data_IF_888479297929
#
_entry.id   IF_888479297929
#
_cell.length_a   1.000
_cell.length_b   1.000
_cell.length_c   1.000
_cell.angle_alpha   90.00
_cell.angle_beta   90.00
_cell.angle_gamma   90.00
#
_symmetry.space_group_name_H-M   'P 1'
#
loop_
_entity.id
_entity.type
_entity.pdbx_description
1 polymer ?
#
# COMPACT_ATOMS: atom_id res chain seq x y z
N UNK A 1 28.39 -28.17 -31.64
CA UNK A 1 29.66 -28.47 -32.71
C UNK A 1 30.61 -28.40 -32.04
N UNK A 2 31.61 -29.20 -31.81
CA UNK A 2 32.82 -29.11 -31.16
C UNK A 2 34.12 -28.47 -32.41
N UNK A 3 34.30 -27.15 -31.97
CA UNK A 3 35.60 -26.87 -32.91
C UNK A 3 37.21 -26.79 -31.80
N UNK A 4 37.35 -27.80 -32.35
CA UNK A 4 39.47 -27.97 -31.44
C UNK A 4 39.79 -26.83 -32.34
N UNK A 5 40.39 -26.02 -31.59
CA UNK A 5 41.24 -25.13 -32.07
C UNK A 5 42.59 -25.65 -31.75
N UNK A 6 43.67 -26.04 -32.38
CA UNK A 6 44.78 -26.95 -32.43
C UNK A 6 45.88 -25.63 -32.16
N UNK A 7 46.46 -25.10 -31.07
CA UNK A 7 47.65 -24.50 -31.01
C UNK A 7 48.96 -25.26 -31.24
N UNK A 8 49.50 -24.91 -31.74
CA UNK A 8 51.04 -25.65 -32.13
C UNK A 8 51.82 -25.60 -30.61
N UNK A 9 52.26 -26.65 -30.24
CA UNK A 9 52.68 -26.95 -29.07
C UNK A 9 54.43 -26.70 -29.36
N UNK A 10 55.06 -25.91 -28.40
CA UNK A 10 56.62 -25.47 -27.87
C UNK A 10 56.99 -26.91 -27.13
N UNK A 11 58.21 -27.46 -27.30
CA UNK A 11 58.87 -28.22 -26.21
C UNK A 11 58.72 -27.82 -24.65
N UNK A 12 57.92 -27.64 -23.80
CA UNK A 12 58.41 -27.04 -22.32
C UNK A 12 57.30 -26.69 -22.20
N UNK A 13 55.81 -25.87 -22.51
CA UNK A 13 54.62 -25.27 -22.20
C UNK A 13 53.52 -26.57 -21.91
N UNK A 14 53.14 -26.12 -20.58
CA UNK A 14 51.92 -26.47 -19.77
C UNK A 14 50.72 -26.03 -20.94
N UNK A 15 49.96 -27.52 -21.20
CA UNK A 15 48.72 -27.21 -22.36
C UNK A 15 47.90 -26.36 -21.62
N UNK A 16 47.48 -25.25 -21.60
CA UNK A 16 46.58 -24.18 -21.07
C UNK A 16 45.33 -24.55 -22.28
N UNK A 17 44.37 -25.58 -21.40
CA UNK A 17 43.27 -25.82 -22.73
C UNK A 17 42.23 -24.75 -22.71
N UNK A 18 42.37 -23.82 -23.42
CA UNK A 18 41.42 -23.06 -24.06
C UNK A 18 40.15 -23.34 -24.52
N UNK A 19 39.34 -23.04 -23.59
CA UNK A 19 37.73 -23.69 -24.02
C UNK A 19 37.00 -22.52 -24.45
N UNK A 20 37.38 -22.43 -25.83
CA UNK A 20 36.18 -21.48 -26.70
C UNK A 20 35.09 -21.85 -26.85
N UNK A 21 33.84 -22.09 -25.77
CA UNK A 21 32.63 -22.18 -25.60
C UNK A 21 31.87 -20.57 -26.07
N UNK A 22 31.60 -21.08 -27.63
CA UNK A 22 30.55 -20.35 -28.18
C UNK A 22 29.57 -19.36 -27.05
N UNK A 23 30.00 -17.60 -27.29
CA UNK A 23 29.32 -17.09 -26.25
C UNK A 23 27.83 -16.21 -26.54
N UNK A 24 26.85 -16.90 -25.50
CA UNK A 24 25.42 -15.96 -25.57
C UNK A 24 25.41 -14.82 -24.82
N UNK A 25 25.12 -13.68 -25.45
CA UNK A 25 24.81 -12.61 -24.35
C UNK A 25 23.25 -12.17 -23.98
N UNK A 26 23.29 -12.33 -22.85
CA UNK A 26 21.88 -11.84 -22.30
C UNK A 26 21.68 -10.55 -22.48
N UNK A 27 21.05 -10.18 -22.47
CA UNK A 27 20.40 -8.73 -22.90
C UNK A 27 19.92 -8.70 -21.67
N UNK A 28 20.29 -6.54 -21.20
CA UNK A 28 19.18 -6.06 -20.03
C UNK A 28 18.36 -5.82 -19.94
N UNK A 29 17.40 -5.77 -21.37
CA UNK A 29 16.24 -6.12 -21.69
C UNK A 29 15.44 -7.07 -21.24
N UNK A 30 16.40 -8.77 -21.75
CA UNK A 30 15.50 -9.70 -21.29
C UNK A 30 15.59 -10.56 -19.81
N UNK A 31 16.80 -9.63 -18.94
CA UNK A 31 16.69 -9.76 -17.49
C UNK A 31 15.24 -8.62 -17.10
N UNK A 32 15.52 -7.35 -17.22
CA UNK A 32 14.22 -6.60 -16.95
C UNK A 32 12.78 -7.10 -16.93
N UNK A 33 12.83 -7.44 -18.36
CA UNK A 33 11.15 -8.22 -18.57
C UNK A 33 11.36 -9.45 -17.61
N UNK A 34 11.66 -10.51 -17.49
CA UNK A 34 11.68 -11.51 -16.18
C UNK A 34 11.89 -10.97 -15.24
N UNK A 35 12.32 -10.18 -15.10
CA UNK A 35 11.95 -9.17 -13.72
C UNK A 35 10.44 -8.41 -12.94
N UNK A 36 10.46 -8.07 -14.30
CA UNK A 36 8.80 -6.97 -13.92
C UNK A 36 8.01 -8.18 -13.86
N UNK A 37 8.00 -9.26 -14.93
CA UNK A 37 6.78 -10.15 -14.71
C UNK A 37 6.72 -10.48 -12.88
N UNK A 38 7.72 -11.24 -12.69
CA UNK A 38 7.69 -11.63 -11.20
C UNK A 38 7.31 -10.44 -10.61
N UNK A 39 7.67 -9.02 -10.29
CA UNK A 39 7.30 -8.19 -9.21
C UNK A 39 6.13 -7.73 -9.47
N UNK A 40 5.53 -7.57 -10.97
CA UNK A 40 4.38 -7.44 -11.24
C UNK A 40 3.06 -8.89 -10.63
N UNK A 41 3.61 -10.20 -11.25
CA UNK A 41 3.10 -11.19 -10.12
C UNK A 41 2.60 -11.15 -8.76
N UNK A 42 3.73 -10.85 -8.20
CA UNK A 42 4.16 -10.85 -6.30
C UNK A 42 3.24 -8.93 -6.29
N UNK A 43 3.24 -8.45 -6.64
CA UNK A 43 2.47 -7.34 -6.07
C UNK A 43 1.09 -7.62 -5.63
N UNK A 44 0.45 -8.38 -6.68
CA UNK A 44 -1.17 -8.80 -6.91
C UNK A 44 -2.29 -7.82 -6.63
N UNK A 45 -1.34 -6.81 -7.72
CA UNK A 45 -2.25 -6.01 -7.75
C UNK A 45 -2.69 -5.84 -9.80
N UNK A 46 -3.89 -6.26 -9.88
CA UNK A 46 -4.30 -6.62 -11.29
C UNK A 46 -3.83 -5.41 -11.80
N UNK A 47 -3.46 -5.37 -13.59
CA UNK A 47 -2.47 -4.19 -14.19
C UNK A 47 -3.33 -3.77 -14.78
N UNK A 48 -4.82 -3.36 -14.15
CA UNK A 48 -5.58 -2.56 -14.26
C UNK A 48 -5.89 -1.51 -13.77
N UNK A 49 -5.39 -0.29 -14.99
CA UNK A 49 -5.18 0.84 -14.42
C UNK A 49 -3.73 1.71 -14.26
N UNK A 50 -2.51 1.25 -14.50
CA UNK A 50 -1.36 1.95 -14.57
C UNK A 50 -0.88 1.78 -13.33
N UNK A 51 -1.38 1.49 -12.33
CA UNK A 51 -0.84 1.93 -10.72
C UNK A 51 -0.17 0.89 -10.29
N UNK A 52 1.25 0.06 -11.06
CA UNK A 52 2.10 -0.34 -10.47
C UNK A 52 3.30 0.01 -12.25
N UNK A 53 4.66 1.11 -11.30
CA UNK A 53 5.09 1.66 -12.39
C UNK A 53 6.38 0.51 -11.79
N UNK A 54 6.99 -0.31 -13.06
CA UNK A 54 8.45 -0.97 -12.06
C UNK A 54 9.30 -0.44 -13.35
N UNK A 55 10.71 0.69 -12.59
CA UNK A 55 11.76 1.34 -13.76
C UNK A 55 12.68 0.53 -13.25
N UNK A 56 13.67 0.00 -14.11
CA UNK A 56 15.04 -0.30 -14.03
C UNK A 56 16.23 0.66 -13.51
N UNK A 57 16.54 0.22 -12.22
CA UNK A 57 17.65 1.19 -11.96
C UNK A 57 18.78 0.99 -12.23
N UNK A 58 19.82 2.00 -12.71
CA UNK A 58 21.28 1.73 -13.15
C UNK A 58 21.49 1.35 -14.46
N UNK A 59 22.75 1.15 -14.96
CA UNK A 59 23.01 1.29 -16.62
C UNK A 59 22.93 -0.32 -16.97
N UNK A 60 22.77 -0.59 -18.02
CA UNK A 60 22.22 -1.86 -18.69
C UNK A 60 23.92 -3.24 -18.91
N UNK A 61 23.61 -4.04 -17.64
CA UNK A 61 24.73 -4.66 -17.34
C UNK A 61 24.75 -5.88 -18.31
N UNK A 62 25.46 -6.06 -19.58
CA UNK A 62 25.14 -6.93 -20.21
C UNK A 62 25.95 -8.16 -19.66
N UNK A 63 25.32 -9.42 -19.80
CA UNK A 63 26.11 -10.60 -18.96
C UNK A 63 26.56 -11.75 -20.35
N UNK A 64 27.74 -11.97 -20.13
CA UNK A 64 27.83 -12.84 -21.12
C UNK A 64 28.44 -14.30 -20.92
N UNK A 65 27.16 -15.43 -21.25
CA UNK A 65 27.50 -17.02 -21.20
C UNK A 65 27.47 -17.85 -21.88
N UNK A 66 28.14 -19.07 -21.45
CA UNK A 66 27.96 -20.55 -22.66
C UNK A 66 26.70 -20.42 -23.77
N UNK A 67 26.46 -20.85 -24.60
CA UNK A 67 25.70 -20.93 -25.76
C UNK A 67 25.24 -22.02 -25.04
N UNK A 68 23.53 -22.57 -24.84
CA UNK A 68 22.76 -23.34 -25.00
C UNK A 68 21.54 -22.89 -24.67
N UNK A 69 21.15 -23.89 -23.65
CA UNK A 69 19.11 -23.86 -23.26
C UNK A 69 19.79 -22.58 -21.82
N UNK A 70 18.82 -21.58 -22.07
CA UNK A 70 18.94 -20.15 -21.11
C UNK A 70 17.95 -20.91 -20.44
N UNK A 71 17.22 -20.40 -18.94
CA UNK A 71 16.68 -20.47 -17.93
C UNK A 71 17.40 -19.46 -16.91
N UNK A 72 16.35 -18.11 -16.61
CA UNK A 72 16.22 -17.30 -16.03
C UNK A 72 15.34 -17.23 -14.57
N UNK A 73 15.85 -17.63 -13.48
CA UNK A 73 15.17 -17.92 -12.64
C UNK A 73 15.39 -16.33 -11.56
N UNK A 74 14.51 -15.79 -11.11
CA UNK A 74 14.04 -14.96 -10.54
C UNK A 74 13.72 -15.04 -8.86
N UNK A 75 14.05 -13.94 -8.00
CA UNK A 75 13.65 -13.77 -7.03
C UNK A 75 13.97 -12.46 -6.43
N UNK A 76 13.00 -12.31 -5.06
CA UNK A 76 13.03 -10.97 -4.53
C UNK A 76 13.36 -11.24 -2.83
N UNK A 77 14.83 -11.22 -2.74
CA UNK A 77 15.06 -11.77 -1.67
C UNK A 77 14.42 -11.05 -0.09
N UNK A 78 13.89 -9.69 -0.39
CA UNK A 78 13.52 -8.85 0.45
C UNK A 78 11.90 -8.65 0.34
N UNK A 79 11.93 -8.89 -0.38
CA UNK A 79 10.08 -8.83 -1.04
C UNK A 79 10.14 -7.10 -1.95
N UNK A 80 8.98 -6.82 -2.16
CA UNK A 80 8.63 -5.96 -2.90
C UNK A 80 8.75 -4.35 -2.05
N UNK A 81 9.28 -3.33 -2.02
CA UNK A 81 9.49 -2.08 -1.76
C UNK A 81 9.24 -1.15 -2.36
N UNK A 82 8.30 -0.35 -1.90
CA UNK A 82 7.54 0.61 -2.37
C UNK A 82 7.97 2.05 -2.13
N UNK A 83 8.85 2.10 -1.03
CA UNK A 83 9.52 3.15 -0.43
C UNK A 83 11.32 3.19 -0.55
N UNK A 84 11.89 2.07 -1.36
CA UNK A 84 13.12 1.94 -1.36
C UNK A 84 13.53 1.20 -2.68
N UNK A 85 14.60 0.79 -3.24
CA UNK A 85 14.85 0.24 -4.42
C UNK A 85 13.99 -1.07 -4.32
N UNK A 86 13.72 -1.54 -4.97
CA UNK A 86 13.05 -3.35 -5.00
C UNK A 86 14.06 -3.98 -5.57
N UNK A 87 14.84 -5.26 -5.10
CA UNK A 87 16.25 -6.12 -5.67
C UNK A 87 15.43 -6.81 -6.13
N UNK A 88 15.95 -7.34 -7.21
CA UNK A 88 15.78 -8.64 -7.85
C UNK A 88 17.04 -9.47 -8.41
N UNK A 89 17.19 -10.73 -7.59
CA UNK A 89 18.28 -11.70 -7.94
C UNK A 89 18.02 -12.22 -9.20
N UNK A 90 18.71 -12.20 -10.46
CA UNK A 90 18.49 -12.96 -11.26
C UNK A 90 19.88 -14.27 -11.49
N UNK A 91 19.04 -15.69 -11.45
CA UNK A 91 20.14 -16.32 -11.75
C UNK A 91 20.31 -16.84 -13.23
N UNK A 92 20.86 -16.68 -13.32
CA UNK A 92 20.85 -17.21 -15.35
C UNK A 92 21.99 -18.70 -15.13
N UNK A 93 20.64 -20.02 -15.29
CA UNK A 93 21.36 -21.22 -15.71
C UNK A 93 21.33 -21.70 -17.35
N UNK A 94 22.29 -22.24 -17.55
CA UNK A 94 22.69 -22.85 -18.93
C UNK A 94 22.88 -24.34 -18.62
N UNK A 95 21.83 -24.78 -19.75
CA UNK A 95 21.71 -26.62 -19.42
C UNK A 95 21.68 -27.16 -18.21
N UNK A 96 21.00 -26.30 -17.32
CA UNK A 96 20.38 -26.97 -15.80
C UNK A 96 22.19 -26.08 -15.01
N UNK A 97 23.12 -25.69 -15.12
CA UNK A 97 23.90 -25.40 -14.62
C UNK A 97 24.16 -23.55 -14.42
N UNK A 98 24.27 -23.36 -13.23
CA UNK A 98 24.64 -21.64 -12.79
C UNK A 98 25.77 -21.58 -13.81
N UNK A 99 24.98 -20.51 -14.85
CA UNK A 99 26.20 -19.82 -15.47
C UNK A 99 26.57 -18.34 -14.69
N UNK A 100 25.55 -17.74 -14.30
CA UNK A 100 26.04 -16.43 -13.79
C UNK A 100 24.70 -16.21 -12.42
N UNK A 101 25.04 -14.71 -11.97
CA UNK A 101 24.24 -14.13 -10.92
C UNK A 101 24.31 -12.98 -10.57
N UNK A 102 23.35 -12.50 -11.24
CA UNK A 102 23.17 -10.80 -11.17
C UNK A 102 22.10 -10.18 -10.27
N UNK A 103 22.39 -8.77 -9.83
CA UNK A 103 21.45 -8.20 -9.27
C UNK A 103 20.89 -7.30 -9.99
N UNK A 104 19.42 -6.70 -10.73
CA UNK A 104 19.70 -5.76 -10.51
C UNK A 104 18.07 -4.67 -9.91
N UNK A 105 18.35 -3.82 -10.16
CA UNK A 105 17.03 -2.66 -8.87
C UNK A 105 16.36 -2.11 -9.59
N UNK A 106 15.25 -2.17 -8.50
CA UNK A 106 13.83 -1.36 -9.70
C UNK A 106 13.77 -0.49 -8.84
N UNK A 107 13.40 0.63 -8.91
CA UNK A 107 12.06 1.66 -8.35
C UNK A 107 10.73 1.09 -8.78
N UNK A 108 9.99 0.42 -8.01
CA UNK A 108 8.78 0.16 -8.11
C UNK A 108 7.75 1.13 -6.83
N UNK A 109 6.84 1.71 -7.93
CA UNK A 109 5.66 3.17 -7.69
C UNK A 109 4.51 2.46 -7.47
N UNK A 110 3.72 2.28 -6.69
CA UNK A 110 2.53 1.96 -6.04
C UNK A 110 1.12 3.17 -6.63
N UNK A 111 0.72 3.40 -6.90
CA UNK A 111 -0.34 4.62 -7.36
C UNK A 111 -1.91 3.60 -6.98
N UNK A 112 -2.41 4.88 -6.17
CA UNK A 112 -3.63 4.24 -5.85
C UNK A 112 -4.46 6.20 -5.86
N UNK A 113 -5.93 5.78 -5.77
CA UNK A 113 -6.65 7.18 -5.67
C UNK A 113 -6.56 7.05 -3.92
N UNK A 114 -6.60 8.16 -3.91
CA UNK A 114 -6.34 8.57 -2.23
C UNK A 114 -7.22 9.95 -1.88
N UNK A 115 -7.81 10.07 -0.65
CA UNK A 115 -8.84 11.15 -0.25
C UNK A 115 -7.72 12.30 0.20
N UNK A 116 -7.91 12.83 -0.43
CA UNK A 116 -6.65 14.77 0.21
C UNK A 116 -7.58 15.72 0.31
N UNK A 117 -7.48 17.12 1.10
CA UNK A 117 -7.89 18.33 1.10
C UNK A 117 -8.13 18.79 -0.25
N UNK A 118 -9.02 19.04 -0.52
CA UNK A 118 -9.59 19.83 -2.50
C UNK A 118 -9.57 21.50 -1.73
N UNK A 119 -9.30 21.97 -0.90
CA UNK A 119 -8.91 23.29 -0.54
C UNK A 119 -8.62 23.43 0.96
N UNK A 120 -8.20 24.67 1.37
CA UNK A 120 -7.86 25.27 2.60
C UNK A 120 -8.70 24.46 3.60
N UNK A 121 -8.42 23.73 4.82
CA UNK A 121 -9.69 23.40 5.52
C UNK A 121 -8.86 23.34 7.01
N UNK A 122 -10.11 24.43 7.78
CA UNK A 122 -9.20 24.86 9.17
C UNK A 122 -9.04 24.06 10.07
N UNK A 123 -8.54 24.00 11.39
CA UNK A 123 -8.98 23.23 12.72
C UNK A 123 -10.31 22.92 13.15
N UNK A 124 -10.90 21.71 13.21
CA UNK A 124 -12.20 21.91 14.07
C UNK A 124 -13.28 22.01 13.41
N UNK A 125 -13.08 22.07 11.50
CA UNK A 125 -13.90 21.98 10.40
C UNK A 125 -14.15 20.82 9.89
N UNK A 126 -15.37 20.69 9.30
CA UNK A 126 -16.35 19.53 9.37
C UNK A 126 -15.44 18.71 7.51
N UNK A 127 -15.28 17.79 7.43
CA UNK A 127 -15.01 16.90 6.10
C UNK A 127 -15.96 16.85 5.47
N UNK A 128 -15.97 17.34 4.21
CA UNK A 128 -17.60 16.53 3.56
C UNK A 128 -16.95 16.75 1.92
N UNK A 129 -18.01 16.52 1.15
CA UNK A 129 -17.86 16.08 -0.60
C UNK A 129 -17.18 17.37 -1.31
N UNK A 130 -17.54 18.65 -0.61
CA UNK A 130 -17.31 19.87 -1.03
C UNK A 130 -15.40 19.85 -0.64
N UNK A 131 -14.65 19.59 0.20
CA UNK A 131 -13.81 20.13 0.75
C UNK A 131 -12.84 19.07 0.63
N UNK A 132 -13.25 17.83 0.27
CA UNK A 132 -12.65 16.50 -0.26
C UNK A 132 -12.70 16.23 -1.88
N UNK A 133 -11.39 15.24 -2.33
CA UNK A 133 -11.44 14.93 -3.37
C UNK A 133 -10.66 13.56 -3.46
N UNK A 134 -10.57 12.87 -4.82
CA UNK A 134 -9.42 12.34 -4.95
C UNK A 134 -8.73 12.57 -5.80
N UNK A 135 -7.43 12.08 -5.22
CA UNK A 135 -6.00 12.32 -6.15
C UNK A 135 -5.08 10.91 -6.02
N UNK A 136 -4.63 10.46 -7.24
CA UNK A 136 -4.05 10.02 -7.22
C UNK A 136 -2.43 10.01 -7.02
N UNK A 137 -2.28 9.08 -6.34
CA UNK A 137 -0.88 9.48 -5.54
C UNK A 137 0.28 8.29 -5.21
N UNK A 138 1.22 8.26 -4.96
CA UNK A 138 2.08 7.24 -4.99
C UNK A 138 2.14 6.79 -3.40
N UNK A 139 1.46 5.88 -3.15
CA UNK A 139 1.02 5.56 -1.77
C UNK A 139 2.41 4.74 -1.09
N UNK A 140 3.31 4.32 -1.70
CA UNK A 140 4.65 3.85 -1.53
C UNK A 140 5.34 4.73 -0.23
N UNK A 141 5.07 6.25 -0.98
CA UNK A 141 5.70 6.90 -0.18
C UNK A 141 4.56 8.21 0.82
N UNK A 142 3.66 7.58 0.97
CA UNK A 142 2.56 8.17 1.69
C UNK A 142 3.31 7.78 2.86
N UNK A 143 2.66 8.17 4.18
CA UNK A 143 2.36 7.65 5.29
C UNK A 143 1.19 6.74 6.12
N UNK A 144 1.54 5.43 6.65
CA UNK A 144 -0.25 4.59 6.49
C UNK A 144 -1.10 5.15 6.90
N UNK A 145 -1.73 4.42 6.78
CA UNK A 145 -3.71 5.06 7.26
C UNK A 145 -4.50 5.83 6.54
N UNK A 146 -3.96 6.20 5.47
CA UNK A 146 -4.64 6.84 4.53
C UNK A 146 -5.76 6.52 4.18
N UNK A 147 -6.65 7.60 3.93
CA UNK A 147 -8.11 7.17 3.25
C UNK A 147 -8.38 7.07 2.22
N UNK A 148 -9.15 5.95 1.38
CA UNK A 148 -9.32 5.54 -0.19
C UNK A 148 -10.79 6.06 -0.54
N UNK A 149 -11.58 6.25 0.50
CA UNK A 149 -12.93 6.42 0.32
C UNK A 149 -13.51 7.83 1.33
N UNK A 150 -14.20 8.57 0.57
CA UNK A 150 -14.57 9.89 1.35
C UNK A 150 -15.69 9.43 2.70
N UNK A 151 -16.40 8.55 2.09
CA UNK A 151 -17.72 7.67 3.18
C UNK A 151 -16.97 7.51 4.40
N UNK A 152 -15.79 7.13 4.74
CA UNK A 152 -15.30 6.89 5.82
C UNK A 152 -15.21 7.91 6.86
N UNK A 153 -14.91 9.12 6.49
CA UNK A 153 -14.46 10.35 7.26
C UNK A 153 -15.40 11.61 6.97
N UNK A 154 -16.33 11.43 5.99
CA UNK A 154 -17.49 12.66 6.36
C UNK A 154 -18.53 12.50 7.35
N UNK A 155 -18.20 13.85 7.63
CA UNK A 155 -18.81 14.37 9.19
C UNK A 155 -17.35 14.62 9.75
N UNK A 156 -16.39 14.02 9.79
CA UNK A 156 -15.38 13.71 10.48
C UNK A 156 -14.70 15.37 10.48
N UNK A 157 -13.92 15.60 11.73
CA UNK A 157 -13.19 16.83 12.15
C UNK A 157 -11.86 17.00 11.89
N UNK A 158 -11.41 18.20 10.80
CA UNK A 158 -10.61 18.01 11.15
C UNK A 158 -9.33 18.62 12.28
N UNK A 159 -8.05 17.58 12.54
CA UNK A 159 -7.43 18.03 13.95
C UNK A 159 -6.09 19.16 13.32
N UNK A 160 -6.41 19.43 13.00
CA UNK A 160 -5.47 20.93 12.43
C UNK A 160 -5.57 21.45 11.26
N UNK A 161 -4.91 23.03 11.04
CA UNK A 161 -5.37 22.92 9.29
C UNK A 161 -4.32 22.11 8.49
N UNK A 162 -5.02 22.28 7.26
CA UNK A 162 -4.52 21.40 6.07
C UNK A 162 -4.54 22.27 4.74
N UNK A 163 -3.58 22.06 3.77
CA UNK A 163 -3.51 22.46 2.90
C UNK A 163 -4.15 21.85 1.83
N UNK A 164 -4.50 22.62 0.51
CA UNK A 164 -4.79 21.64 -0.69
C UNK A 164 -3.92 21.08 -1.25
N UNK A 165 -4.12 19.28 -1.34
CA UNK A 165 -3.55 18.00 -1.85
C UNK A 165 -3.12 17.59 -0.58
N UNK A 166 -3.02 17.73 0.92
CA UNK A 166 -2.85 17.40 1.83
C UNK A 166 -3.25 15.93 1.81
N UNK A 167 -2.77 14.53 1.94
CA UNK A 167 -3.35 13.89 1.99
C UNK A 167 -4.04 13.26 3.17
N UNK A 168 -5.55 12.79 3.33
CA UNK A 168 -5.76 12.61 4.74
C UNK A 168 -5.80 10.99 5.27
N UNK A 169 -4.84 11.37 6.69
CA UNK A 169 -5.01 10.20 7.41
C UNK A 169 -5.62 10.14 8.69
N UNK A 170 -5.61 9.12 9.53
CA UNK A 170 -5.87 8.48 10.54
C UNK A 170 -5.09 10.07 11.98
N UNK A 171 -4.38 10.39 11.40
CA UNK A 171 -3.98 11.16 12.55
C UNK A 171 -4.53 12.88 11.87
N UNK A 172 -4.94 12.90 11.25
CA UNK A 172 -5.72 14.37 10.32
C UNK A 172 -7.18 14.52 10.86
N UNK A 173 -7.71 13.20 11.17
CA UNK A 173 -9.27 12.82 11.26
C UNK A 173 -9.38 12.76 12.74
N UNK A 174 -10.55 13.46 13.09
CA UNK A 174 -11.17 13.53 15.17
C UNK A 174 -12.42 12.95 14.66
N UNK A 175 -13.32 12.38 15.32
CA UNK A 175 -14.55 11.89 15.39
C UNK A 175 -15.62 12.65 15.89
N UNK A 176 -16.24 13.29 14.98
CA UNK A 176 -17.28 14.77 16.34
C UNK A 176 -17.90 14.11 16.96
N UNK A 177 -17.95 14.61 18.29
CA UNK A 177 -18.72 14.30 19.47
C UNK A 177 -20.13 14.60 19.32
N UNK A 178 -21.03 13.58 19.34
CA UNK A 178 -22.15 14.19 18.88
C UNK A 178 -23.33 14.09 20.13
N UNK A 179 -22.74 13.21 21.22
CA UNK A 179 -23.73 13.69 22.50
C UNK A 179 -22.16 14.05 23.42
N UNK A 180 -22.75 15.52 24.01
CA UNK A 180 -21.22 15.63 25.14
C UNK A 180 -21.67 15.02 26.43
N UNK A 181 -21.22 15.16 27.64
CA UNK A 181 -21.43 14.76 29.26
C UNK A 181 -21.80 16.10 29.45
N UNK A 182 -23.26 15.74 30.26
CA UNK A 182 -23.93 16.88 30.46
C UNK A 182 -25.10 17.11 29.70
N UNK A 183 -25.27 16.85 28.55
CA UNK A 183 -26.48 17.12 27.67
C UNK A 183 -27.40 16.40 27.98
N UNK A 184 -28.65 16.81 27.55
CA UNK A 184 -29.89 16.17 27.75
C UNK A 184 -29.95 15.05 26.69
N UNK A 185 -30.41 14.02 25.93
CA UNK A 185 -30.31 13.00 25.13
C UNK A 185 -31.87 12.49 25.18
N UNK A 186 -32.24 11.75 23.95
CA UNK A 186 -32.99 11.22 23.26
C UNK A 186 -32.84 9.67 23.85
N UNK A 187 -33.79 8.88 24.47
CA UNK A 187 -32.68 7.31 25.18
C UNK A 187 -34.29 6.99 24.12
N UNK A 188 -33.80 6.05 22.74
CA UNK A 188 -34.73 5.17 22.26
C UNK A 188 -34.09 3.72 22.68
N UNK A 189 -35.50 3.17 22.39
CA UNK A 189 -35.71 1.43 23.22
C UNK A 189 -36.69 1.07 21.53
N UNK A 190 -36.23 0.11 20.88
CA UNK A 190 -36.78 -0.66 19.95
C UNK A 190 -36.88 -1.94 20.57
N UNK A 191 -38.21 -2.68 20.40
CA UNK A 191 -38.10 -4.09 20.65
C UNK A 191 -39.83 -4.72 20.26
N UNK A 192 -39.79 -5.38 19.34
CA UNK A 192 -40.63 -5.91 19.07
C UNK A 192 -41.36 -5.06 18.11
N UNK A 193 -41.21 -3.95 17.35
CA UNK A 193 -41.99 -3.05 16.25
C UNK A 193 -42.49 -1.87 17.16
N UNK A 194 -41.99 -2.02 18.64
CA UNK A 194 -42.55 -1.20 19.65
C UNK A 194 -41.02 0.20 20.02
N UNK A 195 -41.40 1.47 19.63
CA UNK A 195 -40.31 1.93 20.10
C UNK A 195 -41.13 3.23 21.36
N UNK A 196 -40.02 3.07 22.45
CA UNK A 196 -40.51 4.63 23.49
C UNK A 196 -38.90 4.87 23.48
N UNK A 197 -39.94 6.48 23.59
CA UNK A 197 -38.40 7.35 23.88
C UNK A 197 -38.67 7.91 25.06
N UNK A 198 -37.58 7.98 25.50
CA UNK A 198 -37.58 8.24 27.32
C UNK A 198 -36.21 10.20 27.08
N UNK A 199 -36.19 10.50 28.34
CA UNK A 199 -35.41 11.91 28.48
C UNK A 199 -34.36 11.52 29.17
N UNK A 200 -33.12 11.58 28.62
CA UNK A 200 -31.96 11.43 29.88
C UNK A 200 -30.89 12.33 29.90
N UNK A 201 -29.77 12.22 30.50
CA UNK A 201 -28.63 13.20 30.87
C UNK A 201 -27.64 12.12 30.22
N UNK A 202 -26.60 12.41 29.53
CA UNK A 202 -25.52 11.85 28.89
C UNK A 202 -23.95 12.09 30.05
N UNK A 203 -23.89 10.94 30.81
CA UNK A 203 -22.58 11.18 31.94
C UNK A 203 -21.21 10.89 30.78
N UNK A 204 -20.92 10.89 30.14
CA UNK A 204 -19.91 10.95 29.22
C UNK A 204 -19.95 11.37 27.51
N UNK A 205 -18.87 11.85 27.42
CA UNK A 205 -19.37 12.05 25.44
C UNK A 205 -19.07 10.77 24.79
N UNK A 206 -19.95 11.35 23.97
CA UNK A 206 -20.17 9.89 23.01
C UNK A 206 -20.22 10.67 21.17
N UNK A 207 -19.34 9.51 20.34
CA UNK A 207 -19.39 9.80 19.06
C UNK A 207 -20.13 8.52 18.63
N UNK A 208 -20.52 8.87 17.28
CA UNK A 208 -21.83 7.97 16.69
C UNK A 208 -21.09 6.26 16.63
N UNK A 209 -22.25 5.46 16.78
CA UNK A 209 -21.60 3.86 17.35
C UNK A 209 -21.32 3.71 18.72
N UNK A 210 -20.91 4.71 19.50
CA UNK A 210 -20.13 4.42 20.69
C UNK A 210 -21.17 4.46 21.79
N UNK A 211 -21.13 3.20 22.97
CA UNK A 211 -21.49 2.63 23.91
C UNK A 211 -21.21 3.89 24.69
N UNK A 212 -22.20 4.72 25.47
CA UNK A 212 -22.01 5.75 26.33
C UNK A 212 -23.02 5.41 27.84
N UNK A 213 -22.92 5.78 28.98
CA UNK A 213 -23.96 6.13 29.79
C UNK A 213 -24.94 6.96 30.23
N UNK A 214 -26.00 7.01 30.24
CA UNK A 214 -26.91 8.03 30.14
C UNK A 214 -27.68 7.37 31.40
N UNK A 215 -28.14 8.96 32.50
CA UNK A 215 -29.19 8.69 33.35
C UNK A 215 -30.50 9.13 32.94
N UNK A 216 -31.61 8.29 33.42
CA UNK A 216 -32.89 8.63 32.48
C UNK A 216 -33.50 9.73 33.48
N UNK A 217 -34.41 10.64 33.06
CA UNK A 217 -34.14 12.09 34.00
C UNK A 217 -35.67 12.24 34.49
N UNK A 218 -36.66 10.54 34.00
CA UNK A 218 -37.37 10.27 34.57
C UNK A 218 -37.35 9.30 36.57
N UNK A 219 -36.22 8.43 36.06
CA UNK A 219 -36.35 7.41 36.98
C UNK A 219 -35.00 7.74 38.15
N UNK A 220 -34.04 8.38 37.23
CA UNK A 220 -32.62 8.28 38.22
C UNK A 220 -31.86 7.20 38.00
N UNK A 221 -32.44 5.83 36.55
CA UNK A 221 -31.56 5.19 36.61
C UNK A 221 -30.50 5.10 35.84
N UNK A 222 -29.60 4.33 35.88
CA UNK A 222 -28.34 4.24 34.96
C UNK A 222 -28.58 3.28 33.65
N UNK A 223 -27.96 3.66 32.45
CA UNK A 223 -28.48 2.85 31.19
C UNK A 223 -27.40 3.35 30.50
N UNK A 224 -26.84 2.19 29.39
CA UNK A 224 -26.35 2.59 28.56
C UNK A 224 -26.55 2.19 27.34
N UNK A 225 -26.72 2.90 26.60
CA UNK A 225 -26.97 3.07 24.93
C UNK A 225 -26.05 3.35 24.13
N UNK A 226 -26.06 3.22 22.92
CA UNK A 226 -25.11 3.15 21.56
C UNK A 226 -25.63 4.76 21.30
N UNK A 227 -24.70 6.06 20.85
CA UNK A 227 -25.29 6.61 20.23
C UNK A 227 -25.39 6.35 18.51
N UNK A 228 -26.79 7.01 18.25
CA UNK A 228 -26.88 7.07 17.09
C UNK A 228 -27.44 8.21 16.37
N UNK A 229 -27.37 9.47 16.60
CA UNK A 229 -27.37 10.70 16.00
C UNK A 229 -26.95 11.91 17.49
N UNK A 230 -26.93 13.11 16.90
CA UNK A 230 -26.32 13.74 17.45
C UNK A 230 -27.73 14.77 18.83
N UNK A 231 -27.35 14.14 20.11
CA UNK A 231 -28.06 13.73 21.24
C UNK A 231 -29.03 13.03 21.52
N UNK A 232 -28.87 11.84 20.30
CA UNK A 232 -29.79 10.65 20.83
C UNK A 232 -28.89 9.23 21.11
N UNK A 233 -29.89 8.76 21.68
CA UNK A 233 -28.46 6.78 22.26
C UNK A 233 -30.03 6.06 21.78
N UNK A 234 -29.38 5.19 21.59
CA UNK A 234 -30.43 3.42 21.49
C UNK A 234 -30.19 2.53 22.42
N UNK A 235 -31.15 1.54 22.90
CA UNK A 235 -30.38 0.48 23.94
C UNK A 235 -31.03 -0.46 23.38
#
# INVERSE_FOLDING_TARGET
MVIYILLAAFPGSTKQIVYAAESQTVSVNMMASAASVVINQQAGVAVENDDLTVTLLGSPSVVSVPAGNLDLAVSLPYGIRYNAPTTAKITISVDGKIAAVTILKFDVNLYQQVVVAARPINRGETFNAENLRYERMDIGRLNSGYYTDITKIDGYLSRRMLNPGTPLNQFLVEKPVLVKRGSAVTIIARQGGIEVTALGEAMQDGHEGQRIRVQNSNSGKWITGTVVAAGTVEI
#
